data_IF_882823325617
#
_entry.id   IF_882823325617
#
_cell.length_a   1.000
_cell.length_b   1.000
_cell.length_c   1.000
_cell.angle_alpha   90.00
_cell.angle_beta   90.00
_cell.angle_gamma   90.00
#
_symmetry.space_group_name_H-M   'P 1'
#
loop_
_entity.id
_entity.type
_entity.pdbx_description
1 polymer ?
#
# COMPACT_ATOMS: atom_id res chain seq x y z
N UNK A 1 1.82 -6.53 14.48
CA UNK A 1 2.70 -7.14 14.74
C UNK A 1 4.16 -5.74 15.12
N UNK A 2 3.93 -4.75 14.19
CA UNK A 2 5.09 -3.74 14.15
C UNK A 2 4.83 -3.13 15.90
N UNK A 3 3.60 -2.63 16.14
CA UNK A 3 3.20 -2.25 17.48
C UNK A 3 4.14 -3.29 18.85
N UNK A 4 4.14 -4.81 18.32
CA UNK A 4 4.55 -6.05 19.38
C UNK A 4 6.04 -6.11 19.68
N UNK A 5 6.77 -5.50 18.28
CA UNK A 5 8.13 -6.23 18.14
C UNK A 5 9.19 -4.96 18.26
N UNK A 6 8.19 -3.52 17.47
CA UNK A 6 9.24 -3.11 17.35
C UNK A 6 9.84 -3.05 15.56
N UNK A 7 9.74 -3.92 15.22
CA UNK A 7 10.53 -3.94 14.09
C UNK A 7 10.01 -2.85 12.79
N UNK A 8 10.92 -2.15 11.70
CA UNK A 8 10.72 -1.23 10.93
C UNK A 8 9.73 -1.72 9.91
N UNK A 9 8.91 -0.89 9.69
CA UNK A 9 7.72 -0.96 8.51
C UNK A 9 8.40 -0.45 6.75
N UNK A 10 8.21 -1.50 6.49
CA UNK A 10 7.96 -1.13 4.55
C UNK A 10 6.68 -1.77 3.76
N UNK A 11 6.46 -0.82 2.81
CA UNK A 11 5.86 -1.42 1.61
C UNK A 11 6.76 -1.66 0.31
N UNK A 12 6.40 -2.68 0.09
CA UNK A 12 7.23 -3.33 -1.44
C UNK A 12 5.92 -3.68 -2.35
N UNK A 13 6.38 -2.99 -3.22
CA UNK A 13 5.53 -2.77 -4.41
C UNK A 13 6.69 -3.92 -5.73
N UNK A 14 5.85 -4.23 -6.96
CA UNK A 14 6.31 -4.75 -8.00
C UNK A 14 5.95 -3.86 -9.15
N UNK A 15 6.40 -3.13 -10.11
CA UNK A 15 5.59 -2.18 -11.20
C UNK A 15 6.28 -2.61 -12.07
N UNK A 16 5.49 -3.51 -13.25
CA UNK A 16 5.61 -3.88 -14.95
C UNK A 16 6.03 -2.43 -15.37
N UNK A 17 7.55 -2.18 -16.05
CA UNK A 17 7.82 -0.75 -16.98
C UNK A 17 8.19 -1.71 -18.09
N UNK A 18 8.04 -2.55 -18.73
CA UNK A 18 7.65 -3.40 -19.84
C UNK A 18 7.92 -4.40 -19.95
N UNK A 19 7.77 -5.25 -21.43
CA UNK A 19 7.46 -6.54 -21.64
C UNK A 19 8.39 -7.33 -20.72
N UNK A 20 7.89 -8.15 -19.58
CA UNK A 20 9.06 -8.65 -19.07
C UNK A 20 10.29 -8.48 -18.01
N UNK A 21 9.69 -6.84 -17.83
CA UNK A 21 10.02 -6.28 -17.54
C UNK A 21 9.70 -5.45 -15.85
N UNK A 22 10.68 -5.48 -14.58
CA UNK A 22 9.76 -5.46 -13.20
C UNK A 22 11.08 -4.73 -12.42
N UNK A 23 10.21 -3.51 -11.83
CA UNK A 23 11.35 -2.44 -10.78
C UNK A 23 10.12 -2.93 -9.64
N UNK A 24 11.18 -3.26 -8.55
CA UNK A 24 10.53 -3.60 -7.24
C UNK A 24 11.04 -2.53 -6.50
N UNK A 25 10.32 -1.82 -5.38
CA UNK A 25 10.62 -0.39 -4.81
C UNK A 25 9.67 -1.01 -3.42
N UNK A 26 10.77 -0.61 -2.19
CA UNK A 26 10.62 -0.66 -1.00
C UNK A 26 10.55 0.63 -0.43
N UNK A 27 9.08 1.35 -0.17
CA UNK A 27 9.02 2.23 0.73
C UNK A 27 9.01 2.45 1.83
N UNK A 28 9.67 3.17 3.02
CA UNK A 28 9.51 3.25 4.85
C UNK A 28 8.35 3.48 4.72
N UNK A 29 7.23 2.79 5.82
CA UNK A 29 6.05 3.12 6.05
C UNK A 29 6.63 4.04 7.59
N UNK A 30 5.94 5.82 7.47
CA UNK A 30 5.92 6.58 8.57
C UNK A 30 4.72 7.16 9.10
N UNK A 31 4.51 6.70 9.96
CA UNK A 31 3.09 7.11 10.48
C UNK A 31 3.57 8.13 11.67
N UNK A 32 2.46 9.03 11.72
CA UNK A 32 2.54 10.52 12.58
C UNK A 32 2.21 10.24 13.97
N UNK A 33 1.91 8.79 14.57
CA UNK A 33 1.65 7.85 16.04
C UNK A 33 2.21 6.59 15.64
N UNK A 34 2.30 5.83 16.73
CA UNK A 34 2.04 4.10 16.45
C UNK A 34 0.52 3.70 16.71
N UNK A 35 -0.20 4.70 16.50
CA UNK A 35 -1.89 3.84 16.67
C UNK A 35 -1.61 3.03 15.42
N UNK A 36 -2.55 2.00 15.46
CA UNK A 36 -3.20 1.28 14.70
C UNK A 36 -3.88 1.86 13.48
N UNK A 37 -5.21 3.00 13.62
CA UNK A 37 -5.32 3.89 12.90
C UNK A 37 -3.51 4.50 11.93
N UNK A 38 -3.44 5.44 12.51
CA UNK A 38 -2.21 6.23 11.92
C UNK A 38 -1.46 5.37 10.80
N UNK A 39 -1.18 3.99 11.89
CA UNK A 39 -0.18 3.13 10.76
C UNK A 39 -1.01 2.57 9.55
N UNK A 40 -2.38 2.59 9.60
CA UNK A 40 -2.72 1.84 8.45
C UNK A 40 -3.17 2.83 7.49
N UNK A 41 -3.47 4.17 7.73
CA UNK A 41 -3.82 5.50 6.72
C UNK A 41 -2.75 6.01 6.26
N UNK A 42 -1.28 5.52 6.92
CA UNK A 42 0.24 5.70 5.95
C UNK A 42 0.06 4.61 4.95
N UNK A 43 -0.24 3.88 5.45
CA UNK A 43 0.36 2.43 4.70
C UNK A 43 -1.14 2.35 3.49
N UNK A 44 -2.20 2.99 3.35
CA UNK A 44 -2.89 2.95 2.70
C UNK A 44 -2.78 4.38 1.58
N UNK A 45 -1.84 5.26 2.57
CA UNK A 45 -1.93 6.63 1.17
C UNK A 45 -0.60 6.40 0.46
N UNK A 46 0.40 5.07 0.89
CA UNK A 46 1.17 4.80 -0.25
C UNK A 46 0.66 3.73 -1.62
N UNK A 47 -0.14 3.24 -0.85
CA UNK A 47 -1.18 2.53 -1.89
C UNK A 47 -1.78 3.27 -2.44
N UNK A 48 -2.79 4.30 -2.68
CA UNK A 48 -3.11 5.43 -3.45
C UNK A 48 -2.05 5.99 -4.15
N UNK A 49 -1.12 6.57 -3.48
CA UNK A 49 0.42 7.21 -4.73
C UNK A 49 0.60 6.22 -5.71
N UNK A 50 0.78 4.70 -5.47
CA UNK A 50 0.78 3.78 -6.44
C UNK A 50 -0.01 3.72 -7.68
N UNK A 51 -1.43 3.45 -7.02
CA UNK A 51 -2.24 3.55 -7.82
C UNK A 51 -2.56 4.56 -8.65
N UNK A 52 -2.39 5.92 -8.06
CA UNK A 52 -2.61 6.88 -8.93
C UNK A 52 -1.60 7.52 -10.43
N UNK A 53 -0.12 6.82 -9.89
CA UNK A 53 0.94 6.63 -10.47
C UNK A 53 1.09 5.26 -11.70
N UNK A 54 0.57 3.94 -12.00
CA UNK A 54 -0.36 3.25 -12.15
C UNK A 54 -1.50 2.32 -12.04
N UNK A 55 -2.37 3.27 -12.65
CA UNK A 55 -3.46 2.61 -12.36
C UNK A 55 -3.81 1.40 -12.98
N UNK A 56 -3.62 1.13 -14.42
CA UNK A 56 -3.54 0.39 -15.17
C UNK A 56 -2.83 -1.26 -14.38
N UNK A 57 -1.89 -1.37 -13.27
CA UNK A 57 -1.77 -2.33 -12.76
C UNK A 57 -2.15 -2.39 -11.59
N UNK A 58 -3.30 -1.85 -10.74
CA UNK A 58 -4.18 -1.90 -9.83
C UNK A 58 -5.03 -3.05 -10.12
N UNK A 59 -5.37 -4.22 -9.05
CA UNK A 59 -6.28 -4.81 -9.22
C UNK A 59 -7.77 -4.37 -9.01
N UNK A 60 -8.17 -3.46 -9.95
CA UNK A 60 -9.61 -2.78 -10.17
C UNK A 60 -10.60 -3.83 -9.51
N UNK A 61 -10.64 -5.56 -10.18
CA UNK A 61 -11.77 -5.93 -9.92
C UNK A 61 -11.93 -6.69 -8.28
N UNK A 62 -11.11 -6.56 -7.55
CA UNK A 62 -11.37 -6.81 -6.02
C UNK A 62 -12.49 -5.40 -5.75
N UNK A 63 -13.16 -6.30 -4.90
CA UNK A 63 -14.33 -5.01 -3.88
C UNK A 63 -13.93 -4.56 -2.81
N UNK A 64 -12.46 -3.41 -2.68
CA UNK A 64 -12.06 -3.09 -1.70
C UNK A 64 -13.40 -2.40 -0.77
N UNK A 65 -14.06 -1.73 -1.23
CA UNK A 65 -15.01 -0.92 -0.79
C UNK A 65 -15.95 -1.46 -0.85
N UNK A 66 -16.73 -2.16 0.45
CA UNK A 66 -17.79 -2.95 0.80
C UNK A 66 -18.91 -1.58 0.82
N UNK A 67 -19.74 -1.79 -0.27
CA UNK A 67 -20.86 -0.76 -0.35
C UNK A 67 -22.03 -1.56 0.75
N UNK A 68 -22.42 -0.67 1.59
CA UNK A 68 -23.95 -1.29 2.60
C UNK A 68 -24.72 -1.47 1.53
N UNK A 69 -25.68 -2.66 1.54
CA UNK A 69 -26.58 -3.20 0.90
C UNK A 69 -27.76 -2.40 1.79
N UNK A 70 -28.44 -1.39 1.27
CA UNK A 70 -30.16 -0.91 1.33
C UNK A 70 -30.76 -2.01 1.70
#
# INVERSE_FOLDING_TARGET
FHQKSGAPMVFGVCIQTGFQKYRIEFVPIISKSDSTQDITQAFTFIIEEKVRQYPEQYFWFHRRWKTKQD
#
